data_IF_921207306503
#
_entry.id   IF_921207306503
#
_cell.length_a   1.000
_cell.length_b   1.000
_cell.length_c   1.000
_cell.angle_alpha   90.00
_cell.angle_beta   90.00
_cell.angle_gamma   90.00
#
_symmetry.space_group_name_H-M   'P 1'
#
loop_
_entity.id
_entity.type
_entity.pdbx_description
1 polymer ?
#
# COMPACT_ATOMS: atom_id res chain seq x y z
N UNK A 1 -9.33 -38.34 14.48
CA UNK A 1 -10.55 -38.09 15.28
C UNK A 1 -11.02 -36.12 14.90
N UNK A 2 -11.76 -35.97 14.03
CA UNK A 2 -11.99 -35.03 13.57
C UNK A 2 -13.52 -34.06 14.48
N UNK A 3 -13.49 -33.38 15.24
CA UNK A 3 -14.57 -32.86 16.48
C UNK A 3 -15.41 -32.15 15.13
N UNK A 4 -16.65 -32.28 15.48
CA UNK A 4 -17.82 -31.27 14.58
C UNK A 4 -17.94 -30.26 14.87
N UNK A 5 -17.88 -29.11 14.34
CA UNK A 5 -17.84 -27.97 14.69
C UNK A 5 -19.77 -27.71 14.90
N UNK A 6 -20.22 -28.13 16.22
CA UNK A 6 -22.00 -27.69 16.50
C UNK A 6 -21.42 -26.81 18.03
N UNK A 7 -22.42 -26.05 17.56
CA UNK A 7 -22.53 -24.70 18.81
C UNK A 7 -23.19 -25.51 20.33
N UNK A 8 -22.63 -25.39 21.68
CA UNK A 8 -22.72 -26.29 22.55
C UNK A 8 -24.55 -26.21 23.00
N UNK A 9 -24.73 -27.73 22.42
CA UNK A 9 -25.76 -27.93 23.13
C UNK A 9 -25.87 -27.74 25.07
N UNK A 10 -26.80 -27.49 25.81
CA UNK A 10 -26.44 -27.06 27.18
C UNK A 10 -26.38 -28.56 27.57
N UNK A 11 -26.82 -29.86 27.18
CA UNK A 11 -26.67 -31.11 27.58
C UNK A 11 -25.43 -32.10 27.12
N UNK A 12 -23.93 -31.18 27.17
CA UNK A 12 -23.05 -32.47 26.19
C UNK A 12 -22.19 -32.81 27.25
N UNK A 13 -21.81 -33.99 27.47
CA UNK A 13 -20.56 -34.58 28.68
C UNK A 13 -19.60 -33.75 28.87
N UNK A 14 -19.35 -33.80 30.17
CA UNK A 14 -18.13 -33.29 30.91
C UNK A 14 -16.72 -33.55 30.25
N UNK A 15 -16.75 -34.55 29.38
CA UNK A 15 -15.45 -34.90 29.06
C UNK A 15 -14.37 -33.87 27.47
N UNK A 16 -15.52 -33.31 26.75
CA UNK A 16 -15.22 -32.19 26.04
C UNK A 16 -14.61 -30.85 26.67
N UNK A 17 -14.41 -30.99 28.30
CA UNK A 17 -13.58 -29.41 28.57
C UNK A 17 -12.05 -29.74 28.62
N UNK A 18 -11.35 -30.87 27.85
CA UNK A 18 -9.92 -30.96 28.02
C UNK A 18 -9.11 -30.85 26.65
N UNK A 19 -10.04 -30.32 25.48
CA UNK A 19 -9.25 -30.03 24.31
C UNK A 19 -8.77 -28.05 24.74
N UNK A 20 -7.59 -27.45 24.75
CA UNK A 20 -7.69 -26.72 25.08
C UNK A 20 -7.79 -26.22 23.09
N UNK A 21 -8.75 -25.30 23.12
CA UNK A 21 -9.29 -24.42 21.83
C UNK A 21 -8.84 -23.21 22.78
N UNK A 22 -7.66 -22.65 21.55
CA UNK A 22 -7.29 -21.35 21.95
C UNK A 22 -8.49 -20.46 22.35
N UNK A 23 -9.07 -19.95 23.54
CA UNK A 23 -10.06 -19.09 23.71
C UNK A 23 -10.20 -18.34 22.80
N UNK A 24 -11.51 -18.13 22.27
CA UNK A 24 -12.20 -17.56 21.14
C UNK A 24 -11.46 -16.34 20.96
N UNK A 25 -11.45 -15.53 22.27
CA UNK A 25 -10.75 -14.18 22.39
C UNK A 25 -9.30 -13.76 21.92
N UNK A 26 -8.66 -14.94 22.62
CA UNK A 26 -7.03 -15.30 21.82
C UNK A 26 -6.74 -14.75 20.33
N UNK A 27 -7.19 -15.99 19.52
CA UNK A 27 -6.93 -15.62 18.16
C UNK A 27 -7.98 -14.39 17.49
N UNK A 28 -8.74 -14.23 18.31
CA UNK A 28 -9.18 -12.33 17.83
C UNK A 28 -7.83 -11.58 17.91
N UNK A 29 -7.42 -11.49 19.63
CA UNK A 29 -6.63 -10.48 20.03
C UNK A 29 -5.35 -10.92 19.03
N UNK A 30 -4.92 -11.76 18.65
CA UNK A 30 -3.89 -12.11 17.59
C UNK A 30 -4.18 -11.36 15.99
N UNK A 31 -5.26 -12.11 15.63
CA UNK A 31 -5.62 -11.36 14.12
C UNK A 31 -5.50 -9.68 14.34
N UNK A 32 -6.21 -9.19 15.68
CA UNK A 32 -6.14 -7.86 15.41
C UNK A 32 -4.43 -7.50 15.68
N UNK A 33 -3.80 -7.83 16.46
CA UNK A 33 -2.39 -7.92 16.30
C UNK A 33 -1.84 -7.82 15.20
N UNK A 34 -2.04 -9.17 14.41
CA UNK A 34 -0.94 -9.37 12.82
C UNK A 34 -2.08 -8.00 11.83
N UNK A 35 -3.30 -7.83 11.92
CA UNK A 35 -3.56 -6.51 11.12
C UNK A 35 -3.09 -5.56 11.06
N UNK A 36 -2.76 -4.85 12.21
CA UNK A 36 -2.05 -3.74 12.68
C UNK A 36 -0.71 -3.75 12.59
N UNK A 37 0.18 -4.85 12.55
CA UNK A 37 1.38 -4.81 12.08
C UNK A 37 1.54 -4.76 10.64
N UNK A 38 0.16 -5.76 9.71
CA UNK A 38 0.01 -5.74 8.46
C UNK A 38 0.08 -4.28 7.95
N UNK A 39 -0.50 -3.16 8.89
CA UNK A 39 -1.55 -1.78 8.38
C UNK A 39 0.03 -0.73 8.81
N UNK A 40 0.83 -1.51 9.60
CA UNK A 40 1.79 -0.55 10.03
C UNK A 40 2.60 -1.10 8.49
N UNK A 41 3.23 -1.97 8.27
CA UNK A 41 3.64 -2.50 7.13
C UNK A 41 3.32 -1.71 5.78
N UNK A 42 1.96 -1.98 5.96
CA UNK A 42 1.41 -0.91 4.32
C UNK A 42 1.65 0.24 4.39
N UNK A 43 1.39 0.95 5.86
CA UNK A 43 1.97 2.07 5.47
C UNK A 43 3.45 2.79 5.39
N UNK A 44 4.06 1.64 5.78
CA UNK A 44 5.86 1.78 5.47
C UNK A 44 5.89 2.00 3.98
N UNK A 45 5.41 0.28 3.28
CA UNK A 45 5.48 0.47 1.75
C UNK A 45 5.27 1.26 0.85
N UNK A 46 4.02 1.94 1.28
CA UNK A 46 3.13 2.75 0.33
C UNK A 46 3.37 4.32 0.71
N UNK A 47 4.12 4.63 1.67
CA UNK A 47 4.98 5.80 1.63
C UNK A 47 5.73 6.69 0.17
N UNK A 48 6.30 5.57 -0.55
CA UNK A 48 6.75 5.63 -1.64
C UNK A 48 5.52 6.14 -2.65
N UNK A 49 4.24 6.03 -2.66
CA UNK A 49 3.13 6.38 -3.71
C UNK A 49 2.90 8.05 -3.56
N UNK A 50 3.21 8.13 -2.61
CA UNK A 50 2.86 9.79 -2.37
C UNK A 50 4.33 10.83 -2.19
N UNK A 51 5.38 10.56 -1.59
CA UNK A 51 6.97 10.93 -0.80
C UNK A 51 7.56 10.71 -2.05
N UNK A 52 8.24 9.40 -3.09
CA UNK A 52 9.10 9.14 -4.05
C UNK A 52 9.63 10.72 -5.04
N UNK A 53 7.77 10.84 -5.73
CA UNK A 53 7.83 12.45 -6.27
C UNK A 53 8.37 13.18 -5.78
N UNK A 54 8.11 14.00 -5.03
CA UNK A 54 8.35 15.24 -4.24
C UNK A 54 9.72 15.36 -3.79
N UNK A 55 10.25 14.01 -3.50
CA UNK A 55 11.66 13.66 -2.97
C UNK A 55 12.50 14.24 -3.91
N UNK A 56 12.47 13.27 -4.90
CA UNK A 56 12.91 12.88 -6.30
C UNK A 56 13.45 14.55 -7.24
N UNK A 57 12.23 15.34 -7.40
CA UNK A 57 12.10 16.40 -7.78
C UNK A 57 12.93 18.03 -6.83
N UNK A 58 13.24 17.59 -5.55
CA UNK A 58 13.85 18.27 -4.42
C UNK A 58 12.79 19.07 -3.89
N UNK A 59 11.11 18.67 -4.34
CA UNK A 59 10.15 19.77 -4.08
C UNK A 59 10.40 19.59 -2.32
N UNK A 60 10.62 18.67 -1.48
CA UNK A 60 10.57 17.99 -0.37
C UNK A 60 11.47 17.56 0.35
N UNK A 61 12.28 17.75 1.18
CA UNK A 61 13.28 17.11 1.98
C UNK A 61 12.69 15.75 2.61
N UNK A 62 13.59 14.37 2.33
CA UNK A 62 12.71 12.86 3.51
C UNK A 62 12.16 13.29 4.17
N UNK A 63 12.86 13.62 5.00
CA UNK A 63 12.18 13.29 6.61
C UNK A 63 11.09 14.46 6.86
N UNK A 64 10.62 15.84 6.39
CA UNK A 64 9.44 16.61 6.03
C UNK A 64 8.38 15.67 5.36
N UNK A 65 8.84 15.36 3.70
CA UNK A 65 8.20 14.09 3.24
C UNK A 65 7.21 13.01 4.01
N UNK A 66 7.86 12.24 4.32
CA UNK A 66 7.76 11.40 5.49
C UNK A 66 6.37 11.41 6.40
N UNK A 67 6.89 13.07 7.43
CA UNK A 67 6.30 13.56 8.34
C UNK A 67 4.75 14.08 8.05
N UNK A 68 4.96 14.68 6.91
CA UNK A 68 3.76 15.19 6.43
C UNK A 68 2.43 14.05 5.86
N UNK A 69 3.03 12.90 5.56
CA UNK A 69 2.56 11.87 5.12
C UNK A 69 1.50 10.68 6.04
N UNK A 70 2.53 10.97 7.42
CA UNK A 70 2.02 10.32 8.12
C UNK A 70 0.80 11.24 8.97
N UNK A 71 0.98 12.40 9.32
CA UNK A 71 -0.02 12.81 9.63
C UNK A 71 -1.32 13.40 8.97
N UNK A 72 -1.11 13.12 7.10
CA UNK A 72 -1.93 13.27 6.35
C UNK A 72 -2.66 11.48 6.31
N UNK A 73 -2.27 10.53 6.33
CA UNK A 73 -2.55 9.39 6.59
C UNK A 73 -3.39 9.09 7.41
N UNK A 74 -2.97 9.78 8.82
CA UNK A 74 -3.88 9.49 10.10
C UNK A 74 -4.86 10.14 10.00
N UNK A 75 -4.99 11.76 9.40
CA UNK A 75 -6.49 12.31 9.15
C UNK A 75 -6.90 11.17 8.45
N UNK A 76 -6.49 10.86 7.13
CA UNK A 76 -7.33 11.17 5.95
C UNK A 76 -8.01 9.56 5.90
N UNK A 77 -7.22 8.50 7.15
CA UNK A 77 -7.99 7.39 7.83
C UNK A 77 -9.81 7.94 8.58
N UNK A 78 -9.74 8.82 9.30
CA UNK A 78 -11.09 9.37 10.07
C UNK A 78 -11.95 9.92 9.13
N UNK A 79 -11.71 10.23 7.43
CA UNK A 79 -12.70 10.67 7.11
C UNK A 79 -14.13 10.07 5.90
N UNK A 80 -13.53 8.68 5.96
CA UNK A 80 -14.51 7.94 5.25
C UNK A 80 -14.55 6.32 5.96
N UNK A 81 -15.41 5.72 5.79
CA UNK A 81 -15.11 4.26 6.71
C UNK A 81 -16.34 2.97 5.20
N UNK A 82 -15.90 3.18 4.51
CA UNK A 82 -17.22 2.92 2.85
C UNK A 82 -16.03 1.51 1.99
N UNK A 83 -14.70 1.80 2.48
CA UNK A 83 -13.91 0.48 1.76
C UNK A 83 -13.93 -0.26 2.72
N UNK A 84 -14.09 -0.20 3.83
CA UNK A 84 -14.08 -0.84 5.26
C UNK A 84 -15.06 -1.24 5.21
N UNK A 85 -16.37 -1.15 5.25
CA UNK A 85 -17.54 -1.82 4.98
C UNK A 85 -17.55 -2.54 3.49
N UNK A 86 -17.11 -2.65 2.46
CA UNK A 86 -17.19 -3.09 1.69
C UNK A 86 -15.93 -4.48 1.84
N UNK A 87 -14.98 -4.27 2.33
CA UNK A 87 -14.57 -5.44 2.87
C UNK A 87 -15.08 -6.23 3.69
N UNK A 88 -15.38 -5.55 4.89
CA UNK A 88 -16.22 -7.03 5.94
C UNK A 88 -17.44 -7.34 5.31
N UNK A 89 -17.83 -7.14 4.41
CA UNK A 89 -19.52 -7.92 3.80
C UNK A 89 -19.90 -8.24 2.37
N UNK A 90 -18.25 -8.38 1.35
CA UNK A 90 -18.37 -8.20 0.12
C UNK A 90 -17.39 -9.56 -0.15
N UNK A 91 -16.04 -9.87 0.34
CA UNK A 91 -15.27 -10.38 -0.79
C UNK A 91 -15.75 -12.10 -0.15
N UNK A 92 -16.34 -12.73 0.90
CA UNK A 92 -16.97 -14.00 1.74
C UNK A 92 -18.21 -13.79 1.31
N UNK A 93 -18.73 -15.47 1.04
CA UNK A 93 -20.46 -15.57 0.83
C UNK A 93 -20.76 -15.47 2.36
N UNK A 94 -21.04 -13.97 2.91
CA UNK A 94 -21.83 -14.28 3.97
C UNK A 94 -23.34 -14.32 3.93
N UNK A 95 -24.20 -15.04 4.98
CA UNK A 95 -24.97 -15.26 5.11
C UNK A 95 -25.75 -16.33 4.95
N UNK A 96 -27.13 -16.66 4.98
CA UNK A 96 -28.04 -18.14 5.23
C UNK A 96 -27.35 -19.13 3.79
N UNK A 97 -26.82 -19.84 4.63
CA UNK A 97 -26.17 -20.74 3.18
C UNK A 97 -24.82 -20.34 2.50
N UNK A 98 -23.92 -19.76 3.52
CA UNK A 98 -22.58 -18.88 3.23
C UNK A 98 -22.08 -19.53 3.72
N UNK A 99 -20.27 -19.46 3.50
CA UNK A 99 -19.31 -20.23 4.59
C UNK A 99 -18.86 -18.77 5.29
N UNK A 100 -18.88 -19.11 6.67
CA UNK A 100 -18.58 -18.03 7.74
C UNK A 100 -16.62 -18.38 7.96
N UNK A 101 -16.00 -17.29 7.41
CA UNK A 101 -14.77 -17.28 7.74
C UNK A 101 -14.46 -17.35 8.87
N UNK A 102 -13.29 -18.05 9.52
CA UNK A 102 -12.91 -18.10 11.27
C UNK A 102 -11.79 -16.84 11.12
N UNK A 103 -11.45 -16.58 12.23
CA UNK A 103 -10.69 -16.32 12.75
C UNK A 103 -9.16 -16.84 12.42
N UNK A 104 -9.17 -18.02 12.62
CA UNK A 104 -7.96 -18.62 12.31
C UNK A 104 -7.75 -18.38 10.68
N UNK A 105 -8.57 -18.79 9.81
CA UNK A 105 -8.35 -18.21 8.33
C UNK A 105 -7.73 -16.64 8.31
N UNK A 106 -8.55 -16.15 8.68
CA UNK A 106 -7.66 -14.53 8.49
C UNK A 106 -6.33 -14.12 9.09
N UNK A 107 -6.63 -15.18 10.68
CA UNK A 107 -4.93 -15.34 10.55
C UNK A 107 -3.69 -15.74 9.38
N UNK A 108 -4.31 -16.65 9.28
CA UNK A 108 -3.48 -17.36 8.15
C UNK A 108 -3.14 -16.39 7.25
N UNK A 109 -3.97 -15.90 6.29
CA UNK A 109 -4.19 -14.94 5.36
C UNK A 109 -3.61 -13.64 5.22
N UNK A 110 -3.30 -12.94 6.70
CA UNK A 110 -2.27 -11.52 7.18
C UNK A 110 -1.22 -12.69 7.72
N UNK A 111 -0.75 -13.42 7.33
CA UNK A 111 0.74 -14.18 7.53
C UNK A 111 1.19 -13.90 6.28
N UNK A 112 0.38 -14.75 5.30
CA UNK A 112 0.96 -14.37 3.93
C UNK A 112 0.88 -13.39 3.32
N UNK A 113 -0.18 -12.32 3.57
CA UNK A 113 0.17 -10.90 3.11
C UNK A 113 1.46 -9.89 3.90
N UNK A 114 1.65 -10.39 5.13
CA UNK A 114 2.75 -9.59 5.66
C UNK A 114 3.99 -9.98 5.05
N UNK A 115 4.25 -11.31 5.26
CA UNK A 115 5.30 -12.16 4.34
C UNK A 115 5.78 -11.59 3.24
N UNK A 116 4.70 -11.55 2.55
CA UNK A 116 4.72 -10.86 0.86
C UNK A 116 4.99 -9.99 1.02
N UNK A 117 4.23 -9.20 1.55
CA UNK A 117 4.56 -7.11 1.68
C UNK A 117 6.25 -6.88 2.00
N UNK A 118 6.56 -7.75 3.15
CA UNK A 118 8.40 -8.00 3.28
C UNK A 118 9.11 -7.97 2.42
N UNK A 119 8.92 -9.67 2.24
CA UNK A 119 9.97 -9.95 0.47
C UNK A 119 9.54 -8.79 -0.20
N UNK A 120 8.53 -7.98 -0.90
CA UNK A 120 8.83 -7.21 -2.00
C UNK A 120 9.02 -5.42 -1.54
N UNK A 121 9.27 -5.72 -0.10
CA UNK A 121 10.00 -4.50 0.32
C UNK A 121 11.32 -4.78 0.23
N UNK A 122 11.96 -5.84 0.50
CA UNK A 122 13.07 -6.21 0.44
C UNK A 122 14.12 -6.35 -1.01
N UNK A 123 12.91 -6.56 -2.13
CA UNK A 123 13.65 -6.86 -3.20
C UNK A 123 13.42 -5.22 -3.83
N UNK A 124 12.55 -4.16 -3.07
CA UNK A 124 12.19 -2.75 -3.31
C UNK A 124 11.45 -2.76 -4.56
N UNK A 125 10.71 -3.39 -4.75
CA UNK A 125 9.94 -3.38 -5.77
C UNK A 125 8.25 -2.78 -5.12
N UNK A 126 7.77 -1.82 -6.00
CA UNK A 126 6.74 -1.50 -5.59
C UNK A 126 5.76 -2.59 -5.75
N UNK A 127 4.75 -2.97 -4.83
CA UNK A 127 3.84 -3.67 -4.74
C UNK A 127 2.78 -3.39 -4.15
N UNK A 128 1.44 -3.97 -4.67
CA UNK A 128 0.17 -3.41 -3.88
C UNK A 128 -0.04 -4.64 -2.31
N UNK A 129 0.10 -4.14 -1.55
CA UNK A 129 -0.58 -4.41 -0.45
C UNK A 129 -2.34 -4.98 -0.31
N UNK A 130 -3.08 -4.07 -1.28
CA UNK A 130 -4.55 -4.69 -1.59
C UNK A 130 -4.33 -6.15 -1.68
N UNK A 131 -3.73 -6.29 -2.95
CA UNK A 131 -3.98 -8.08 -3.21
C UNK A 131 -2.84 -8.68 -2.61
N UNK A 132 -1.98 -8.17 -1.87
CA UNK A 132 -1.08 -9.11 -0.62
C UNK A 132 -2.62 -9.62 0.33
N UNK A 133 -2.68 -9.09 0.87
CA UNK A 133 -4.15 -9.16 1.48
C UNK A 133 -5.13 -9.91 1.24
N UNK A 134 -5.94 -9.40 -0.16
CA UNK A 134 -7.07 -10.58 -0.75
C UNK A 134 -5.93 -11.67 -1.18
N UNK A 135 -4.63 -11.55 -2.04
CA UNK A 135 -4.56 -12.90 -2.27
C UNK A 135 -3.99 -13.62 -0.81
N UNK A 136 -3.47 -13.84 0.10
CA UNK A 136 -3.29 -14.21 1.62
C UNK A 136 -4.89 -14.71 1.75
N UNK A 137 -5.91 -14.10 1.85
CA UNK A 137 -7.09 -14.31 2.28
C UNK A 137 -7.93 -15.24 1.82
N UNK A 138 -7.75 -15.13 0.11
CA UNK A 138 -8.09 -15.90 -0.96
C UNK A 138 -7.59 -17.67 -0.61
N UNK A 139 -6.36 -17.36 -0.16
CA UNK A 139 -5.62 -18.56 -0.44
C UNK A 139 -6.09 -19.34 0.96
N UNK A 140 -5.60 -18.79 2.12
CA UNK A 140 -6.22 -19.43 2.78
C UNK A 140 -7.95 -19.97 3.03
N UNK A 141 -8.51 -19.30 2.89
CA UNK A 141 -10.20 -19.67 2.72
C UNK A 141 -10.04 -21.18 1.41
N UNK A 142 -9.36 -20.86 0.35
CA UNK A 142 -9.20 -22.20 -0.79
C UNK A 142 -8.82 -23.40 0.53
N UNK A 143 -7.71 -23.47 1.35
CA UNK A 143 -7.32 -24.34 1.81
C UNK A 143 -8.49 -25.01 3.27
N UNK A 144 -8.80 -23.89 3.87
CA UNK A 144 -9.46 -24.00 5.00
C UNK A 144 -10.70 -24.28 5.16
N UNK A 145 -11.21 -24.11 3.79
CA UNK A 145 -12.80 -24.02 3.53
C UNK A 145 -12.91 -24.99 2.05
N UNK A 146 -12.42 -24.75 1.27
CA UNK A 146 -12.73 -24.84 -0.17
C UNK A 146 -12.80 -24.12 -1.33
N UNK A 147 -12.73 -23.90 -2.63
CA UNK A 147 -13.00 -23.43 -3.51
C UNK A 147 -14.20 -22.52 -4.16
N UNK A 148 -15.36 -23.45 -3.18
CA UNK A 148 -16.85 -22.46 -3.26
C UNK A 148 -16.93 -21.92 -1.92
N UNK A 149 -16.07 -21.34 -1.43
CA UNK A 149 -15.89 -20.40 0.05
C UNK A 149 -15.47 -18.78 -0.61
N UNK A 150 -14.72 -18.35 -2.00
CA UNK A 150 -14.40 -17.33 -3.14
C UNK A 150 -16.30 -17.06 -3.65
N UNK A 151 -16.60 -15.95 -3.48
CA UNK A 151 -17.20 -15.36 -4.58
C UNK A 151 -16.10 -14.60 -6.36
N UNK A 152 -16.16 -15.77 -6.86
CA UNK A 152 -14.98 -15.05 -7.92
C UNK A 152 -15.42 -13.72 -8.94
N UNK A 153 -16.67 -13.61 -8.49
CA UNK A 153 -17.77 -12.39 -9.49
C UNK A 153 -17.06 -11.18 -8.95
N UNK A 154 -17.23 -11.16 -7.22
CA UNK A 154 -16.67 -10.32 -6.77
C UNK A 154 -15.11 -9.85 -6.75
N UNK A 155 -14.64 -11.29 -6.49
CA UNK A 155 -13.48 -10.74 -7.17
C UNK A 155 -12.75 -10.46 -8.29
N UNK A 156 -13.44 -10.74 -9.27
CA UNK A 156 -13.02 -9.95 -10.54
C UNK A 156 -13.19 -8.88 -10.95
N UNK A 157 -14.83 -8.12 -10.37
CA UNK A 157 -15.07 -7.44 -10.29
C UNK A 157 -14.24 -5.86 -9.39
N UNK A 158 -14.31 -6.33 -8.14
CA UNK A 158 -13.75 -5.50 -6.79
C UNK A 158 -12.05 -5.61 -6.60
N UNK A 159 -11.77 -7.05 -7.12
CA UNK A 159 -9.75 -6.78 -6.60
C UNK A 159 -9.36 -6.42 -8.77
N UNK A 160 -9.48 -7.99 -9.20
CA UNK A 160 -8.81 -8.08 -10.31
C UNK A 160 -9.05 -6.75 -11.55
N UNK A 161 -10.61 -6.44 -11.85
CA UNK A 161 -10.74 -5.54 -12.96
C UNK A 161 -10.24 -4.17 -12.58
N UNK A 162 -10.42 -3.83 -11.53
CA UNK A 162 -9.48 -2.21 -10.87
C UNK A 162 -8.27 -2.41 -11.14
N UNK A 163 -7.87 -3.41 -10.51
CA UNK A 163 -6.10 -3.56 -10.90
C UNK A 163 -5.46 -3.51 -12.12
N UNK A 164 -6.74 -3.80 -13.00
CA UNK A 164 -6.00 -3.79 -14.54
C UNK A 164 -6.56 -2.39 -15.10
N UNK A 165 -7.33 -1.66 -14.95
CA UNK A 165 -8.05 -0.61 -15.59
C UNK A 165 -7.49 0.87 -14.86
N UNK A 166 -7.52 0.77 -13.44
CA UNK A 166 -7.43 1.84 -12.56
C UNK A 166 -5.92 2.24 -13.08
N UNK A 167 -4.90 1.80 -13.23
CA UNK A 167 -3.37 1.99 -13.50
C UNK A 167 -3.45 3.27 -14.49
N UNK A 168 -4.46 2.43 -15.79
CA UNK A 168 -4.60 2.88 -17.46
C UNK A 168 -4.89 4.21 -17.42
N UNK A 169 -6.43 4.26 -16.75
CA UNK A 169 -7.05 5.35 -16.58
C UNK A 169 -6.37 6.33 -16.08
N UNK A 170 -5.29 6.03 -14.51
CA UNK A 170 -4.94 7.28 -14.04
C UNK A 170 -3.78 7.33 -14.98
N UNK A 171 -3.21 6.77 -15.36
CA UNK A 171 -1.83 6.65 -16.50
C UNK A 171 -2.21 7.92 -17.82
N UNK A 172 -3.47 7.85 -18.49
CA UNK A 172 -3.80 8.82 -19.36
C UNK A 172 -4.55 9.77 -19.07
N UNK A 173 -4.65 10.09 -17.79
CA UNK A 173 -5.40 11.50 -16.86
C UNK A 173 -3.96 12.09 -16.43
N UNK A 174 -2.80 11.21 -16.24
CA UNK A 174 -1.56 11.88 -16.04
C UNK A 174 -0.82 12.73 -17.07
N UNK A 175 -0.71 11.89 -18.58
CA UNK A 175 -0.06 11.52 -19.85
C UNK A 175 -1.01 13.07 -20.09
N UNK A 176 -2.51 14.04 -20.04
CA UNK A 176 -3.06 13.77 -20.47
C UNK A 176 -2.91 15.69 -19.95
N UNK A 177 -2.63 15.33 -18.64
CA UNK A 177 -2.68 17.03 -17.73
C UNK A 177 -1.30 17.47 -17.97
N UNK A 178 -0.41 16.21 -17.91
CA UNK A 178 1.22 16.35 -18.00
C UNK A 178 0.92 17.65 -19.40
N UNK A 179 0.76 17.06 -20.57
CA UNK A 179 0.75 17.86 -21.88
C UNK A 179 0.16 19.15 -21.71
N UNK A 180 -0.97 19.57 -21.36
CA UNK A 180 -1.43 20.12 -21.00
C UNK A 180 -1.08 21.21 -20.14
N UNK A 181 -0.20 20.91 -19.07
CA UNK A 181 0.92 21.66 -18.05
C UNK A 181 2.01 22.21 -18.81
N UNK A 182 2.35 21.40 -19.41
CA UNK A 182 3.52 21.68 -20.62
C UNK A 182 3.11 22.84 -21.95
N UNK A 183 1.89 22.89 -22.50
CA UNK A 183 1.64 23.66 -23.28
C UNK A 183 1.05 24.72 -22.88
N UNK A 184 0.70 25.32 -21.56
CA UNK A 184 0.49 25.98 -20.96
C UNK A 184 1.75 27.03 -20.59
N UNK A 185 2.71 26.47 -19.86
CA UNK A 185 3.80 26.81 -19.63
C UNK A 185 4.84 27.08 -20.51
N UNK A 186 4.53 27.01 -21.53
CA UNK A 186 5.42 26.98 -22.78
C UNK A 186 5.57 28.27 -23.16
N UNK A 187 6.79 28.69 -23.17
CA UNK A 187 7.34 30.33 -22.95
C UNK A 187 8.50 30.26 -24.49
N UNK A 188 8.69 31.77 -25.17
CA UNK A 188 9.59 31.63 -25.72
C UNK A 188 11.18 31.85 -25.35
N UNK A 189 12.17 31.34 -26.39
CA UNK A 189 13.24 30.89 -25.45
C UNK A 189 13.78 32.38 -24.45
N UNK A 190 14.50 31.92 -23.35
CA UNK A 190 15.55 33.08 -22.98
C UNK A 190 14.34 33.38 -21.64
N UNK A 191 13.36 33.32 -21.68
CA UNK A 191 12.38 33.60 -20.32
C UNK A 191 12.37 32.40 -19.31
N UNK A 192 12.35 33.43 -17.87
CA UNK A 192 12.18 32.28 -16.94
C UNK A 192 10.91 31.48 -17.25
N UNK A 193 10.93 29.92 -17.37
CA UNK A 193 10.02 28.73 -17.48
C UNK A 193 8.53 28.64 -16.73
N UNK A 194 8.71 29.51 -15.93
CA UNK A 194 7.47 29.79 -15.36
C UNK A 194 6.60 28.74 -14.16
N UNK A 195 7.82 28.00 -13.87
CA UNK A 195 7.28 26.13 -13.84
C UNK A 195 8.03 26.80 -11.88
N UNK A 196 8.45 27.75 -11.66
CA UNK A 196 8.33 27.63 -9.87
C UNK A 196 7.42 27.40 -9.31
N UNK A 197 5.98 27.99 -9.84
CA UNK A 197 4.49 27.46 -8.55
C UNK A 197 4.35 25.82 -8.77
N UNK A 198 4.97 24.93 -10.01
CA UNK A 198 4.71 23.50 -9.88
C UNK A 198 5.39 23.17 -8.53
N UNK A 199 6.55 23.73 -7.73
CA UNK A 199 7.15 23.21 -6.68
C UNK A 199 5.70 23.07 -5.78
N UNK A 200 5.08 24.35 -5.55
CA UNK A 200 4.03 24.49 -4.39
C UNK A 200 3.05 23.29 -4.73
N UNK A 201 2.48 23.28 -5.73
CA UNK A 201 1.51 22.40 -6.30
C UNK A 201 1.71 21.53 -6.76
N UNK A 202 3.02 20.87 -6.68
CA UNK A 202 3.08 19.08 -6.40
C UNK A 202 3.31 19.03 -4.93
N UNK A 203 4.16 19.58 -3.76
CA UNK A 203 3.48 19.18 -2.57
C UNK A 203 2.23 19.38 -2.08
N UNK A 204 1.41 20.03 -2.70
CA UNK A 204 -0.17 20.03 -2.23
C UNK A 204 -0.21 18.79 -2.76
N UNK A 205 -0.17 18.66 -3.92
CA UNK A 205 -1.42 17.06 -4.80
C UNK A 205 -0.08 15.78 -3.98
N UNK A 206 1.26 16.28 -3.66
CA UNK A 206 1.71 15.06 -3.00
C UNK A 206 1.12 14.67 -1.58
N UNK A 207 0.29 15.79 -0.83
CA UNK A 207 -0.08 15.80 0.32
C UNK A 207 -1.56 15.07 0.29
N UNK A 208 -2.31 15.64 -0.77
CA UNK A 208 -3.36 14.77 -0.95
C UNK A 208 -3.60 13.31 -1.97
N UNK A 209 -2.47 12.86 -1.76
CA UNK A 209 -2.08 11.47 -2.20
C UNK A 209 -2.23 10.69 -0.95
N UNK A 210 -0.93 11.45 -0.26
CA UNK A 210 -0.92 10.54 1.12
C UNK A 210 -2.43 10.86 2.06
N UNK A 211 -3.08 12.18 2.38
CA UNK A 211 -4.70 11.79 2.41
C UNK A 211 -5.21 10.94 1.92
N UNK A 212 -5.54 11.14 0.57
CA UNK A 212 -6.15 9.90 -0.04
C UNK A 212 -5.82 8.47 0.14
N UNK A 213 -4.59 7.97 0.57
CA UNK A 213 -3.96 7.02 0.85
C UNK A 213 -4.84 6.27 2.15
N UNK A 214 -4.45 7.46 3.21
CA UNK A 214 -5.50 7.49 4.58
C UNK A 214 -6.73 7.04 4.44
N UNK A 215 -7.38 7.67 3.31
CA UNK A 215 -9.52 7.28 3.09
C UNK A 215 -9.35 6.00 2.63
N UNK A 216 -8.18 5.11 2.24
CA UNK A 216 -8.49 4.00 1.19
C UNK A 216 -7.78 2.68 2.08
N UNK A 217 -6.38 3.19 2.53
CA UNK A 217 -5.42 1.92 2.86
C UNK A 217 -6.09 1.35 4.45
N UNK A 218 -6.30 2.47 5.24
CA UNK A 218 -6.20 2.09 6.39
C UNK A 218 -7.61 1.52 6.51
N UNK A 219 -8.81 1.86 5.79
CA UNK A 219 -9.93 1.10 6.06
C UNK A 219 -9.38 -0.35 5.83
N UNK A 220 -8.58 -0.95 4.75
CA UNK A 220 -8.86 -2.30 4.72
C UNK A 220 -8.51 -3.18 6.29
N UNK A 221 -7.60 -2.69 6.34
CA UNK A 221 -7.67 -3.34 8.02
C UNK A 221 -8.53 -3.27 8.62
N UNK A 222 -9.18 -2.15 8.70
CA UNK A 222 -10.62 -2.07 9.62
C UNK A 222 -11.30 -2.88 9.16
N UNK A 223 -11.63 -3.14 7.85
CA UNK A 223 -12.67 -3.87 7.45
C UNK A 223 -11.99 -5.49 7.76
N UNK A 224 -11.15 -5.97 8.02
CA UNK A 224 -10.23 -7.30 8.25
C UNK A 224 -11.00 -7.37 9.60
N UNK A 225 -10.77 -6.30 10.80
CA UNK A 225 -10.43 -6.01 12.02
C UNK A 225 -11.91 -6.31 12.04
N UNK A 226 -13.16 -5.62 11.53
CA UNK A 226 -14.26 -5.64 11.85
C UNK A 226 -15.22 -6.94 11.42
N UNK A 227 -14.46 -7.63 10.08
CA UNK A 227 -14.65 -8.64 9.88
C UNK A 227 -14.64 -10.00 10.55
N UNK A 228 -13.19 -9.92 11.11
CA UNK A 228 -13.23 -10.40 12.60
C UNK A 228 -13.46 -10.93 13.77
N UNK A 229 -13.96 -9.35 14.15
CA UNK A 229 -15.10 -9.16 15.53
C UNK A 229 -16.49 -9.90 14.90
N UNK A 230 -17.08 -9.45 13.44
CA UNK A 230 -18.26 -9.67 12.83
C UNK A 230 -18.58 -11.96 13.18
N UNK A 231 -17.16 -11.92 13.04
CA UNK A 231 -16.91 -13.71 12.72
C UNK A 231 -16.60 -14.37 14.47
N UNK A 232 -16.24 -13.47 15.13
CA UNK A 232 -15.86 -13.40 16.43
C UNK A 232 -17.43 -13.80 17.44
N UNK A 233 -18.22 -12.86 17.05
CA UNK A 233 -19.47 -13.25 17.80
C UNK A 233 -19.60 -11.63 18.59
N UNK A 234 -18.94 -11.09 18.26
CA UNK A 234 -18.19 -9.59 19.09
C UNK A 234 -18.83 -8.30 18.45
N UNK A 235 -19.14 -8.37 17.51
CA UNK A 235 -20.01 -7.40 16.58
C UNK A 235 -21.17 -7.70 15.68
N UNK A 236 -22.20 -7.24 15.52
CA UNK A 236 -23.31 -7.33 14.60
C UNK A 236 -22.82 -7.51 13.39
N UNK A 237 -23.29 -8.26 12.46
CA UNK A 237 -23.40 -7.97 10.85
C UNK A 237 -23.92 -7.02 10.71
N UNK A 238 -22.76 -6.60 9.37
CA UNK A 238 -23.44 -5.54 8.58
C UNK A 238 -23.45 -3.64 9.66
N UNK A 239 -22.56 -3.95 10.62
CA UNK A 239 -21.98 -3.02 11.55
C UNK A 239 -20.62 -2.04 11.12
N UNK A 240 -20.42 -1.11 10.76
CA UNK A 240 -19.41 -0.51 10.24
C UNK A 240 -17.87 -0.83 11.42
N UNK A 241 -16.58 -0.19 11.23
CA UNK A 241 -15.76 0.12 12.10
C UNK A 241 -15.84 0.61 13.32
N UNK A 242 -15.83 0.20 14.66
CA UNK A 242 -15.81 1.07 15.57
C UNK A 242 -14.81 1.85 15.83
N UNK A 243 -15.04 3.03 17.23
CA UNK A 243 -13.88 3.88 17.02
C UNK A 243 -12.69 3.86 17.32
N UNK A 244 -11.92 2.51 17.97
CA UNK A 244 -11.13 2.50 18.65
C UNK A 244 -10.28 1.45 17.31
N UNK A 245 -10.75 1.05 16.40
CA UNK A 245 -10.44 0.07 14.99
C UNK A 245 -10.17 1.18 14.51
N UNK A 246 -11.03 1.70 14.16
CA UNK A 246 -10.47 3.27 13.06
C UNK A 246 -9.28 3.95 13.69
N UNK A 247 -8.92 4.35 14.80
CA UNK A 247 -8.38 5.22 15.81
C UNK A 247 -6.40 3.80 15.68
N UNK A 248 -6.65 2.96 15.83
CA UNK A 248 -6.05 1.84 15.82
C UNK A 248 -5.15 1.60 14.74
N UNK A 249 -6.31 1.37 13.79
CA UNK A 249 -5.30 1.43 12.34
C UNK A 249 -4.80 2.62 11.75
N UNK A 250 -5.41 3.88 11.97
CA UNK A 250 -4.91 5.29 11.62
C UNK A 250 -3.72 5.50 12.39
N UNK A 251 -3.08 4.64 13.38
CA UNK A 251 -2.19 5.35 14.23
C UNK A 251 -1.08 4.27 13.75
N UNK A 252 -1.56 2.73 13.35
CA UNK A 252 -0.52 1.90 12.61
C UNK A 252 0.40 2.11 11.38
N UNK A 253 -1.12 2.70 10.41
CA UNK A 253 -0.52 3.60 9.29
C UNK A 253 0.40 4.31 9.25
N UNK A 254 -0.27 5.53 10.57
CA UNK A 254 0.78 6.52 10.43
C UNK A 254 1.97 6.63 10.74
N UNK A 255 2.24 5.74 11.91
CA UNK A 255 3.52 5.47 11.86
C UNK A 255 4.63 4.42 11.37
N UNK A 256 3.69 3.48 10.28
CA UNK A 256 4.46 3.04 9.59
C UNK A 256 4.95 3.84 8.52
N UNK A 257 4.02 5.27 7.82
CA UNK A 257 4.56 6.08 6.89
C UNK A 257 6.02 6.77 7.54
N UNK A 258 5.04 7.18 8.93
CA UNK A 258 6.66 8.16 9.51
C UNK A 258 7.98 7.24 9.21
N UNK A 259 8.14 5.74 9.47
CA UNK A 259 9.28 4.86 9.56
C UNK A 259 9.68 4.71 7.78
N UNK A 260 8.91 5.05 6.71
CA UNK A 260 9.03 5.18 5.40
C UNK A 260 9.14 3.68 4.51
N UNK A 261 9.82 4.34 3.14
CA UNK A 261 9.86 2.91 2.53
C UNK A 261 11.35 3.12 1.58
N UNK A 262 12.10 3.48 2.30
CA UNK A 262 13.17 3.75 1.39
C UNK A 262 13.91 3.38 0.28
N UNK A 263 13.78 2.15 0.40
CA UNK A 263 14.11 1.04 -0.62
C UNK A 263 13.24 1.46 -2.25
N UNK A 264 11.61 1.22 -1.55
CA UNK A 264 10.43 1.60 -2.64
C UNK A 264 10.70 2.74 -3.23
N UNK A 265 11.10 3.85 -2.57
CA UNK A 265 10.75 5.69 -2.64
C UNK A 265 12.18 5.56 -3.77
N UNK A 266 13.20 4.88 -3.43
CA UNK A 266 14.32 4.95 -4.46
C UNK A 266 13.84 4.50 -5.92
N UNK A 267 13.58 3.08 -5.86
CA UNK A 267 12.72 2.66 -7.29
C UNK A 267 11.61 3.23 -7.71
N UNK A 268 10.95 3.77 -6.92
CA UNK A 268 9.81 4.62 -7.55
C UNK A 268 10.04 6.18 -8.07
N UNK A 269 11.38 7.05 -7.06
CA UNK A 269 11.57 8.59 -7.26
C UNK A 269 12.36 8.74 -8.50
N UNK A 270 13.45 7.48 -8.84
CA UNK A 270 14.57 7.75 -10.06
C UNK A 270 14.99 6.13 -10.92
N UNK A 271 13.87 5.08 -10.74
CA UNK A 271 13.94 4.21 -11.14
C UNK A 271 13.42 3.78 -12.31
N UNK A 272 11.54 4.96 -12.46
CA UNK A 272 10.89 4.50 -14.03
C UNK A 272 11.18 5.90 -15.06
N UNK A 273 11.12 7.26 -14.44
CA UNK A 273 11.25 8.36 -15.47
C UNK A 273 11.88 9.38 -14.85
N UNK A 274 12.67 10.08 -15.24
CA UNK A 274 13.02 11.27 -15.01
C UNK A 274 12.07 12.46 -14.54
N UNK A 275 11.48 12.92 -13.16
CA UNK A 275 10.51 13.60 -12.43
C UNK A 275 11.10 15.06 -12.43
N UNK A 276 9.60 15.95 -13.07
CA UNK A 276 10.24 17.34 -12.84
C UNK A 276 8.66 17.76 -12.29
N UNK A 277 8.94 19.12 -11.62
CA UNK A 277 7.76 19.33 -10.40
C UNK A 277 6.46 19.16 -11.51
N UNK A 278 6.47 19.67 -12.45
CA UNK A 278 4.95 19.93 -13.23
C UNK A 278 4.59 18.41 -13.24
N UNK A 279 5.46 17.24 -13.60
CA UNK A 279 5.07 15.99 -14.02
C UNK A 279 4.74 15.24 -12.28
N UNK A 280 5.44 15.43 -11.74
CA UNK A 280 4.84 14.87 -10.35
C UNK A 280 3.49 15.50 -9.66
N UNK A 281 3.47 16.95 -10.09
CA UNK A 281 2.09 17.60 -10.02
C UNK A 281 1.13 16.88 -10.53
N UNK A 282 1.06 16.19 -12.15
CA UNK A 282 0.27 16.00 -12.62
C UNK A 282 0.24 14.23 -12.51
N UNK A 283 1.05 13.77 -12.34
CA UNK A 283 0.90 12.14 -11.46
C UNK A 283 0.01 12.45 -10.15
N UNK A 284 0.29 12.75 -9.20
CA UNK A 284 0.34 13.09 -7.72
C UNK A 284 -1.65 13.64 -7.94
N UNK A 285 -2.10 14.20 -9.04
CA UNK A 285 -3.00 14.68 -8.58
C UNK A 285 -4.01 13.64 -9.29
N UNK A 286 -3.41 13.55 -10.87
CA UNK A 286 -4.45 11.99 -11.30
C UNK A 286 -4.54 10.94 -10.35
N UNK A 287 -2.79 10.50 -9.10
CA UNK A 287 -3.25 9.49 -8.70
C UNK A 287 -4.20 9.92 -7.63
N UNK A 288 -4.90 10.90 -6.52
CA UNK A 288 -5.31 11.36 -5.43
C UNK A 288 -6.93 10.94 -6.15
N UNK A 289 -6.91 11.83 -7.06
CA UNK A 289 -8.34 12.05 -7.99
C UNK A 289 -8.42 10.79 -8.18
N UNK A 290 -8.03 9.61 -8.84
CA UNK A 290 -8.54 8.32 -8.56
C UNK A 290 -8.60 7.38 -7.62
N UNK A 291 -7.77 7.63 -6.76
CA UNK A 291 -7.75 7.12 -5.77
C UNK A 291 -9.02 7.35 -4.43
N UNK A 292 -9.10 8.93 -4.22
CA UNK A 292 -10.78 9.33 -4.09
C UNK A 292 -11.95 9.25 -4.25
N UNK A 293 -11.84 9.12 -5.65
CA UNK A 293 -12.72 8.63 -6.14
C UNK A 293 -13.36 6.80 -6.42
N UNK A 294 -12.42 6.56 -5.94
CA UNK A 294 -12.72 4.54 -5.82
C UNK A 294 -13.00 4.44 -4.62
N UNK A 295 -12.18 5.07 -3.58
CA UNK A 295 -12.93 5.01 -2.19
C UNK A 295 -14.28 5.49 -1.94
N UNK A 296 -14.64 6.55 -2.70
CA UNK A 296 -16.16 7.35 -2.52
C UNK A 296 -17.22 5.90 -3.22
N UNK A 297 -16.40 4.85 -3.90
CA UNK A 297 -17.26 4.02 -4.41
C UNK A 297 -17.17 2.76 -4.11
N UNK A 298 -16.59 2.63 -2.62
CA UNK A 298 -16.12 1.47 -1.92
C UNK A 298 -15.38 0.56 -2.74
N UNK A 299 -14.79 0.75 -3.85
CA UNK A 299 -13.99 -0.34 -4.20
C UNK A 299 -12.25 -0.09 -3.39
N UNK A 300 -12.08 -1.32 -3.21
CA UNK A 300 -10.74 -1.63 -2.58
C UNK A 300 -9.23 -1.49 -4.02
N UNK A 301 -8.72 -0.26 -4.50
CA UNK A 301 -7.75 0.06 -5.33
C UNK A 301 -6.46 0.01 -4.46
N UNK A 302 -5.70 -0.50 -5.76
CA UNK A 302 -4.29 -0.52 -5.73
C UNK A 302 -3.46 1.05 -5.55
N UNK A 303 -3.03 1.86 -4.64
CA UNK A 303 -2.44 2.73 -4.48
C UNK A 303 -1.44 2.84 -5.66
N UNK A 304 -0.19 1.67 -5.17
CA UNK A 304 0.71 1.38 -5.68
C UNK A 304 0.62 1.37 -7.25
N UNK A 305 -0.74 0.41 -7.93
CA UNK A 305 -0.27 0.62 -8.98
C UNK A 305 -0.73 2.01 -10.16
N UNK A 306 -1.64 2.30 -9.22
CA UNK A 306 -2.43 4.22 -9.94
C UNK A 306 -1.30 5.22 -9.46
N UNK A 307 -0.57 5.05 -8.86
CA UNK A 307 0.70 6.27 -8.36
C UNK A 307 2.06 5.61 -9.77
N UNK A 308 2.29 4.51 -9.37
CA UNK A 308 3.21 4.26 -10.48
C UNK A 308 2.41 4.30 -12.41
N UNK A 309 1.13 4.23 -12.62
CA UNK A 309 0.70 4.32 -13.60
C UNK A 309 0.55 5.83 -13.73
N UNK A 310 0.19 6.32 -13.26
CA UNK A 310 0.03 8.08 -13.15
C UNK A 310 1.32 8.52 -13.27
N UNK A 311 2.96 8.25 -12.58
CA UNK A 311 3.89 8.49 -12.96
C UNK A 311 4.38 7.96 -14.54
N UNK A 312 4.07 6.85 -14.52
CA UNK A 312 4.19 6.31 -16.22
C UNK A 312 3.82 7.41 -17.64
N UNK A 313 2.21 7.37 -17.08
CA UNK A 313 1.53 8.77 -18.06
C UNK A 313 1.98 9.67 -17.76
N UNK A 314 2.52 10.57 -16.99
CA UNK A 314 3.63 12.26 -16.42
C UNK A 314 4.48 12.32 -17.56
N UNK A 315 5.54 10.68 -17.21
CA UNK A 315 6.50 10.81 -18.25
C UNK A 315 6.80 10.63 -19.66
N UNK A 316 5.49 10.08 -20.50
CA UNK A 316 4.69 10.02 -21.97
C UNK A 316 3.98 11.17 -21.78
N UNK A 317 3.69 11.69 -20.98
CA UNK A 317 3.27 13.59 -21.29
C UNK A 317 4.46 14.18 -21.83
N UNK A 318 5.47 14.37 -21.65
CA UNK A 318 6.56 15.54 -21.95
C UNK A 318 7.10 14.78 -22.29
N UNK A 319 7.58 16.05 -23.69
CA UNK A 319 8.12 15.66 -24.92
C UNK A 319 9.51 15.69 -24.53
N UNK A 320 10.45 14.30 -25.11
CA UNK A 320 11.78 14.11 -24.57
C UNK A 320 12.10 13.53 -23.50
N UNK A 321 11.28 13.20 -22.69
CA UNK A 321 10.93 12.31 -21.59
C UNK A 321 11.69 10.53 -22.10
N UNK A 322 12.72 9.99 -21.16
CA UNK A 322 12.52 8.60 -21.52
C UNK A 322 12.26 8.30 -20.08
N UNK A 323 11.50 6.91 -20.56
CA UNK A 323 10.85 5.78 -19.52
C UNK A 323 11.99 4.32 -19.52
N UNK A 324 11.81 4.12 -18.53
CA UNK A 324 12.92 2.91 -18.71
C UNK A 324 12.26 1.53 -18.09
N UNK A 325 11.66 1.20 -19.57
CA UNK A 325 10.62 0.18 -20.08
C UNK A 325 11.42 -1.10 -18.96
N UNK A 326 12.15 -1.38 -18.90
CA UNK A 326 12.28 -2.56 -18.02
C UNK A 326 12.38 -2.69 -16.98
N UNK A 327 12.41 -1.26 -16.04
CA UNK A 327 11.71 -1.28 -14.82
C UNK A 327 10.40 -1.34 -14.24
N UNK A 328 9.60 -0.32 -16.12
CA UNK A 328 8.05 -0.43 -15.47
C UNK A 328 7.57 -2.09 -15.75
N UNK A 329 8.37 -3.14 -16.94
CA UNK A 329 7.73 -4.03 -16.76
C UNK A 329 8.27 -5.03 -15.57
N UNK A 330 9.52 -5.06 -15.08
CA UNK A 330 9.87 -5.60 -13.75
C UNK A 330 8.57 -5.25 -12.51
N UNK A 331 7.92 -4.11 -12.16
CA UNK A 331 7.08 -3.76 -11.81
C UNK A 331 5.77 -4.25 -11.96
N UNK A 332 5.48 -4.25 -13.17
CA UNK A 332 4.47 -4.72 -13.99
C UNK A 332 3.84 -6.53 -13.73
N UNK A 333 5.20 -6.73 -13.55
CA UNK A 333 5.12 -8.48 -13.52
C UNK A 333 5.21 -8.51 -12.01
N UNK A 334 5.81 -8.05 -11.00
CA UNK A 334 5.71 -7.85 -9.39
C UNK A 334 4.13 -7.67 -9.01
N UNK A 335 3.34 -6.79 -9.51
CA UNK A 335 1.69 -6.82 -9.69
C UNK A 335 1.25 -8.31 -9.87
N UNK A 336 1.43 -9.15 -11.24
CA UNK A 336 0.67 -10.17 -11.84
C UNK A 336 0.80 -11.01 -10.62
N UNK A 337 2.04 -11.41 -10.11
CA UNK A 337 2.84 -12.36 -9.17
C UNK A 337 2.47 -11.79 -7.38
N UNK A 338 1.64 -10.93 -7.19
CA UNK A 338 1.78 -9.94 -5.77
C UNK A 338 0.46 -11.20 -4.76
N UNK A 339 -0.89 -11.17 -6.31
CA UNK A 339 -2.17 -12.06 -5.81
C UNK A 339 -1.86 -13.31 -5.74
N UNK A 340 -1.47 -13.97 -6.38
CA UNK A 340 -0.71 -15.67 -6.30
C UNK A 340 0.56 -15.87 -5.32
N UNK A 341 1.14 -14.98 -5.39
CA UNK A 341 2.03 -15.61 -4.64
C UNK A 341 1.52 -15.35 -2.61
N UNK A 342 1.24 -14.08 -2.57
CA UNK A 342 0.17 -13.93 -1.32
C UNK A 342 -0.82 -15.50 -1.09
N UNK A 343 -1.36 -15.53 -2.16
CA UNK A 343 -2.08 -16.64 -1.64
C UNK A 343 -1.67 -18.20 -1.56
N UNK A 344 -0.41 -18.15 -2.29
CA UNK A 344 0.13 -19.38 -1.65
C UNK A 344 0.82 -19.24 -0.31
N UNK A 345 1.29 -18.07 -0.06
CA UNK A 345 1.89 -18.08 1.62
C UNK A 345 0.68 -18.03 2.56
N UNK A 346 -0.58 -17.96 1.87
CA UNK A 346 -1.79 -17.88 3.15
C UNK A 346 -1.92 -19.27 3.07
N UNK A 347 -2.39 -19.39 1.74
CA UNK A 347 -2.99 -21.55 1.97
C UNK A 347 -1.70 -22.49 2.89
N UNK A 348 -0.61 -21.83 2.65
CA UNK A 348 0.16 -22.60 3.83
C UNK A 348 0.58 -22.43 5.07
N UNK A 349 -0.06 -21.55 5.36
CA UNK A 349 -0.18 -20.78 6.48
C UNK A 349 -1.62 -21.34 7.27
N UNK A 350 -2.62 -21.16 5.84
CA UNK A 350 -4.21 -22.05 7.00
C UNK A 350 -4.18 -23.82 6.81
N UNK A 351 -2.88 -24.15 6.12
CA UNK A 351 -2.64 -25.35 6.36
C UNK A 351 -2.48 -25.98 7.59
N UNK A 352 -1.45 -25.43 8.01
CA UNK A 352 -1.08 -25.34 9.41
C UNK A 352 -2.09 -25.01 10.51
N UNK A 353 -2.72 -23.72 10.26
CA UNK A 353 -3.46 -23.47 11.16
C UNK A 353 -4.80 -24.93 11.16
N UNK A 354 -5.13 -25.52 10.19
CA UNK A 354 -6.00 -26.60 10.77
C UNK A 354 -5.61 -27.56 11.12
N UNK A 355 -4.62 -27.57 11.46
CA UNK A 355 -4.05 -28.73 12.86
C UNK A 355 -4.07 -28.41 14.19
N UNK A 356 -5.10 -27.37 14.60
CA UNK A 356 -5.51 -26.68 15.28
C UNK A 356 -4.76 -25.66 16.42
N UNK A 357 -4.56 -25.67 17.55
CA UNK A 357 -3.81 -24.71 18.42
C UNK A 357 -2.55 -24.69 18.40
N UNK A 358 -2.19 -26.03 17.84
CA UNK A 358 -0.46 -26.21 18.04
C UNK A 358 0.24 -25.73 16.23
N UNK A 359 -0.92 -26.01 15.42
CA UNK A 359 -0.57 -25.18 14.13
C UNK A 359 -0.50 -23.63 14.25
N UNK A 360 -1.60 -22.93 15.12
CA UNK A 360 -1.36 -21.63 14.73
C UNK A 360 -0.04 -21.27 15.75
N UNK A 361 0.08 -21.74 16.77
CA UNK A 361 1.54 -21.61 17.39
C UNK A 361 2.47 -22.07 16.52
N UNK A 362 2.54 -23.13 15.69
CA UNK A 362 3.81 -22.99 14.91
C UNK A 362 3.61 -21.57 13.65
N UNK A 363 2.61 -21.47 13.10
CA UNK A 363 2.23 -20.23 11.87
C UNK A 363 3.17 -19.06 12.66
N UNK A 364 2.90 -18.70 13.99
CA UNK A 364 3.26 -17.36 14.56
C UNK A 364 4.79 -17.88 14.35
N UNK A 365 5.64 -18.90 15.11
CA UNK A 365 7.02 -19.03 15.22
C UNK A 365 7.58 -19.07 13.89
N UNK A 366 6.60 -19.84 13.18
CA UNK A 366 7.78 -19.61 11.50
C UNK A 366 7.49 -18.52 10.96
N UNK A 367 6.28 -17.40 10.97
CA UNK A 367 6.39 -16.18 10.67
C UNK A 367 7.06 -15.23 11.34
N UNK A 368 7.39 -15.33 12.35
CA UNK A 368 8.21 -14.38 13.14
C UNK A 368 9.52 -14.85 12.89
N UNK A 369 9.93 -15.70 12.51
CA UNK A 369 11.33 -16.89 12.33
C UNK A 369 11.53 -15.83 11.14
N UNK A 370 10.42 -15.78 9.86
CA UNK A 370 11.01 -15.38 8.25
C UNK A 370 10.66 -13.72 8.20
N UNK A 371 10.02 -13.14 9.20
CA UNK A 371 10.32 -11.78 9.44
C UNK A 371 11.06 -11.19 9.94
N UNK A 372 11.62 -11.93 10.75
CA UNK A 372 13.17 -11.36 11.37
C UNK A 372 14.09 -12.03 10.61
N UNK A 373 14.29 -12.95 9.82
CA UNK A 373 15.35 -13.38 8.45
C UNK A 373 15.51 -12.15 7.82
N UNK A 374 14.16 -11.70 7.17
CA UNK A 374 13.76 -10.59 6.62
C UNK A 374 14.57 -9.57 6.90
N UNK A 375 14.04 -9.05 8.04
CA UNK A 375 14.84 -7.87 8.62
C UNK A 375 16.37 -8.37 8.81
N UNK A 376 16.80 -8.98 9.13
CA UNK A 376 18.50 -9.34 9.27
C UNK A 376 19.48 -9.45 8.04
N UNK A 377 18.44 -9.80 7.42
CA UNK A 377 19.01 -9.72 5.62
C UNK A 377 18.67 -8.56 5.17
N UNK A 378 17.92 -7.23 5.85
CA UNK A 378 17.84 -5.94 4.81
C UNK A 378 18.91 -5.28 5.77
N UNK A 379 19.59 -5.49 6.31
CA UNK A 379 20.31 -4.93 7.77
C UNK A 379 21.79 -5.62 6.34
N UNK A 380 21.69 -5.92 5.79
CA UNK A 380 23.31 -6.20 4.66
C UNK A 380 23.34 -5.27 3.65
N UNK A 381 22.15 -4.84 3.35
CA UNK A 381 22.11 -3.63 2.27
C UNK A 381 21.32 -2.32 2.54
N UNK A 382 21.58 -2.16 3.94
CA UNK A 382 20.62 -0.25 4.24
C UNK A 382 20.99 0.47 3.77
N UNK A 383 19.36 0.97 3.02
CA UNK A 383 19.33 1.88 2.08
C UNK A 383 18.86 3.01 3.11
N UNK A 384 19.35 4.29 3.55
CA UNK A 384 18.91 5.32 4.67
C UNK A 384 18.48 6.28 3.66
N UNK A 385 17.87 7.74 4.31
CA UNK A 385 17.62 8.71 3.89
C UNK A 385 18.77 9.40 2.91
N UNK A 386 20.04 9.28 3.41
CA UNK A 386 21.45 9.87 3.23
C UNK A 386 21.64 9.14 1.78
N UNK A 387 21.14 7.84 2.03
CA UNK A 387 22.26 6.82 0.97
C UNK A 387 21.19 7.42 -0.68
N UNK A 388 19.79 7.41 -0.55
CA UNK A 388 18.65 8.06 -0.87
C UNK A 388 18.89 9.51 -1.79
N UNK A 389 19.66 10.42 -0.98
CA UNK A 389 20.17 12.12 -0.76
C UNK A 389 20.91 11.69 -2.35
N UNK A 390 22.30 10.98 -2.03
CA UNK A 390 23.63 10.57 -2.87
C UNK A 390 22.90 10.11 -4.13
N UNK A 391 21.81 9.30 -4.28
CA UNK A 391 21.55 8.14 -5.57
C UNK A 391 20.63 9.23 -6.57
N UNK A 392 19.93 10.06 -5.74
CA UNK A 392 19.43 11.55 -6.22
C UNK A 392 19.95 11.92 -7.23
N UNK A 393 21.60 12.63 -6.40
CA UNK A 393 22.34 13.52 -6.86
C UNK A 393 22.46 13.20 -7.67
N UNK A 394 23.67 11.96 -7.77
CA UNK A 394 24.52 11.40 -8.95
C UNK A 394 23.37 10.84 -10.12
N UNK A 395 21.98 10.59 -9.80
CA UNK A 395 21.24 10.70 -11.28
C UNK A 395 21.82 12.48 -11.97
N UNK A 396 21.31 12.98 -11.07
CA UNK A 396 21.05 14.48 -11.52
C UNK A 396 22.30 14.78 -12.53
N UNK A 397 23.54 13.96 -11.67
CA UNK A 397 24.99 14.51 -12.46
C UNK A 397 25.19 13.98 -13.61
N UNK A 398 24.78 12.38 -13.90
CA UNK A 398 25.02 11.53 -14.87
C UNK A 398 24.34 12.52 -16.48
N UNK A 399 23.25 12.90 -16.42
CA UNK A 399 22.76 13.67 -17.24
C UNK A 399 22.68 14.92 -17.08
N UNK A 400 24.43 15.84 -17.66
CA UNK A 400 24.72 17.47 -17.36
C UNK A 400 23.43 18.23 -18.30
N UNK A 401 22.46 19.02 -17.20
CA UNK A 401 21.65 20.13 -17.55
C UNK A 401 22.79 20.96 -17.46
N UNK A 402 23.09 21.68 -18.55
CA UNK A 402 23.61 23.14 -18.05
C UNK A 402 23.32 24.13 -17.37
N UNK A 403 23.89 24.27 -15.51
CA UNK A 403 22.86 25.12 -14.80
C UNK A 403 22.52 26.45 -16.26
N UNK A 404 22.08 27.21 -15.80
CA UNK A 404 22.02 28.59 -16.46
C UNK A 404 22.69 29.48 -15.37
N UNK A 405 23.27 30.03 -16.13
CA UNK A 405 24.42 31.11 -15.13
C UNK A 405 22.96 31.21 -14.02
N UNK A 406 23.87 32.32 -13.21
CA UNK A 406 23.07 32.60 -11.73
C UNK A 406 23.30 33.97 -12.22
N UNK A 407 22.43 34.72 -12.36
CA UNK A 407 22.70 36.15 -12.56
C UNK A 407 23.38 36.95 -11.71
N UNK A 408 24.86 37.60 -12.01
CA UNK A 408 25.93 38.02 -10.68
C UNK A 408 24.80 39.23 -10.13
N UNK A 409 25.35 38.84 -8.39
CA UNK A 409 25.07 39.67 -7.89
C UNK A 409 25.63 40.87 -7.93
N UNK A 410 25.55 42.02 -6.82
CA UNK A 410 26.26 43.10 -6.87
C UNK A 410 27.62 42.80 -6.37
N UNK A 411 27.21 42.09 -5.72
CA UNK A 411 28.78 41.59 -4.57
C UNK A 411 30.52 41.03 -5.80
N UNK A 412 29.33 40.44 -7.09
CA UNK A 412 29.98 39.67 -7.88
C UNK A 412 31.30 40.66 -8.53
N UNK A 413 30.19 41.80 -9.01
CA UNK A 413 30.79 42.32 -9.53
C UNK A 413 32.02 43.57 -8.95
N UNK A 414 31.92 43.76 -8.32
CA UNK A 414 32.91 44.59 -7.23
C UNK A 414 33.97 43.23 -6.71
N UNK A 415 34.50 42.29 -7.29
CA UNK A 415 35.45 40.88 -7.13
C UNK A 415 35.82 41.29 -8.61
N UNK A 416 35.65 41.98 -9.83
CA UNK A 416 36.38 41.83 -11.24
C UNK A 416 36.75 43.16 -11.37
N UNK A 417 36.68 44.27 -10.41
CA UNK A 417 37.14 45.37 -10.66
C UNK A 417 38.52 45.89 -9.70
N UNK A 418 39.38 44.74 -9.28
CA UNK A 418 40.61 44.74 -8.92
C UNK A 418 41.77 44.25 -9.74
#
# INVERSE_FOLDING_TARGET
>A
MVCPYAPPSPSAPTWRAWCPVPDFSLIIVLVIALALIFDFTNGFHDTANAMATPIATGAMKPKVAVGVAAILNLVGAFLSTEVARTISGGIIKEGDGGVLITPELIFAGLIGAIVWNLVTWLMGLPSSSSHALFGGLIGAAIIGVGTQAIDYNVVAAKVILPALIAPVIAGVIALVATRLAYTITRRDVGQPDGRGGFRYAQIFSSSLVALAHGTNDAQKTMGVITLTLIAGGFQAVGSGPTFWVIAACALAIAIGTYTGGWRIIRTMGTGLTEIKPAQGFAAEASTAATILASSHLGFALSTTQVASGSVIGSGLGRRGSTIRWGMAGRIALGWAMTLPASAIMGAFAAGLALLGPIGIVLDMVIGTIVIMALFRWSRRNRVTHHTLLNDIDDAGRVVRIRKTPRRPTRSDRRKVSL
#
